data_IF_975434735920
#
_entry.id   IF_975434735920
#
_cell.length_a   1.000
_cell.length_b   1.000
_cell.length_c   1.000
_cell.angle_alpha   90.00
_cell.angle_beta   90.00
_cell.angle_gamma   90.00
#
_symmetry.space_group_name_H-M   'P 1'
#
loop_
_entity.id
_entity.type
_entity.pdbx_description
1 polymer ?
#
# COMPACT_ATOMS: atom_id res chain seq x y z
N UNK A 1 17.71 12.23 -0.92
CA UNK A 1 16.23 11.26 -1.40
C UNK A 1 15.26 11.95 -0.47
N UNK A 2 14.09 11.98 -0.84
CA UNK A 2 12.79 11.64 0.03
C UNK A 2 12.44 10.09 1.47
N UNK A 3 11.83 10.85 2.44
CA UNK A 3 11.28 10.09 3.38
C UNK A 3 10.88 8.46 2.85
N UNK A 4 10.45 7.69 3.17
CA UNK A 4 9.47 6.23 3.41
C UNK A 4 8.98 6.13 4.48
N UNK A 5 7.48 6.07 4.76
CA UNK A 5 6.62 5.82 6.03
C UNK A 5 5.90 4.85 5.38
N UNK A 6 6.16 3.90 6.65
CA UNK A 6 4.83 2.93 6.26
C UNK A 6 3.88 3.08 7.11
N UNK A 7 2.86 3.02 6.68
CA UNK A 7 1.46 2.96 7.56
C UNK A 7 0.85 1.56 7.43
N UNK A 8 0.37 0.91 8.99
CA UNK A 8 -0.03 -0.41 8.93
C UNK A 8 -1.36 0.25 10.15
N UNK A 9 -2.23 -1.32 9.79
CA UNK A 9 -3.13 -1.16 11.28
C UNK A 9 -4.57 -1.91 10.39
N UNK A 10 -5.74 -2.00 11.45
CA UNK A 10 -6.66 -2.49 10.83
C UNK A 10 -7.48 -1.95 10.07
N UNK A 11 -8.82 -3.04 9.65
CA UNK A 11 -9.22 -1.87 8.98
C UNK A 11 -10.52 -0.71 9.42
N UNK A 12 -10.36 0.16 8.76
CA UNK A 12 -11.40 1.79 9.84
C UNK A 12 -10.31 2.12 10.64
N UNK A 13 -8.82 2.08 10.68
CA UNK A 13 -8.43 2.29 12.07
C UNK A 13 -7.96 3.94 11.68
N UNK A 14 -8.38 4.37 10.65
CA UNK A 14 -7.24 6.25 10.23
C UNK A 14 -6.55 6.02 8.97
N UNK A 15 -5.93 4.94 8.93
CA UNK A 15 -4.99 4.80 7.84
C UNK A 15 -4.94 5.68 6.86
N UNK A 16 -5.92 5.86 6.08
CA UNK A 16 -6.03 6.85 4.36
C UNK A 16 -5.86 8.06 5.23
N UNK A 17 -6.70 8.46 6.02
CA UNK A 17 -6.88 9.87 6.60
C UNK A 17 -5.81 10.46 7.16
N UNK A 18 -5.08 9.79 7.90
CA UNK A 18 -3.75 9.94 8.16
C UNK A 18 -2.68 10.48 7.20
N UNK A 19 -2.76 9.49 6.53
CA UNK A 19 -1.85 9.20 4.80
C UNK A 19 -1.98 10.48 4.27
N UNK A 20 -3.24 10.97 4.29
CA UNK A 20 -3.24 12.45 3.72
C UNK A 20 -3.23 13.73 4.29
N UNK A 21 -3.55 13.54 5.69
CA UNK A 21 -2.70 14.96 6.58
C UNK A 21 -1.39 14.84 6.11
N UNK A 22 -0.63 13.66 6.48
CA UNK A 22 0.48 13.68 6.56
C UNK A 22 1.36 13.84 5.07
N UNK A 23 0.60 13.78 3.78
CA UNK A 23 0.78 14.24 2.56
C UNK A 23 0.83 15.80 2.67
N UNK A 24 -0.42 16.57 2.69
CA UNK A 24 -0.56 17.79 2.81
C UNK A 24 0.50 18.88 3.75
N UNK A 25 1.38 18.04 5.08
CA UNK A 25 1.64 18.90 5.47
C UNK A 25 2.84 18.82 4.80
N UNK A 26 3.54 17.74 4.32
CA UNK A 26 4.97 17.77 3.09
C UNK A 26 4.70 18.68 2.41
N UNK A 27 3.79 18.24 1.16
CA UNK A 27 4.08 19.20 -0.03
C UNK A 27 2.71 19.25 -0.66
N UNK A 28 2.02 20.12 -1.51
CA UNK A 28 0.64 20.17 -2.31
C UNK A 28 0.95 19.47 -3.88
N UNK A 29 2.14 19.01 -4.43
CA UNK A 29 2.69 18.56 -5.03
C UNK A 29 1.97 16.70 -4.92
N UNK A 30 1.30 16.07 -4.77
CA UNK A 30 1.08 14.84 -4.76
C UNK A 30 0.52 13.99 -6.00
N UNK A 31 1.47 12.78 -5.73
CA UNK A 31 0.50 11.59 -6.19
C UNK A 31 0.34 11.04 -5.85
N UNK A 32 -1.20 10.65 -5.55
CA UNK A 32 -2.33 9.27 -5.32
C UNK A 32 -2.16 7.98 -6.33
N UNK A 33 -1.47 6.75 -5.43
CA UNK A 33 -1.65 5.97 -6.09
C UNK A 33 -2.57 4.72 -5.74
N UNK A 34 -3.56 4.66 -6.81
CA UNK A 34 -4.85 3.57 -5.97
C UNK A 34 -4.48 2.42 -6.77
N UNK A 35 -4.80 1.41 -5.62
CA UNK A 35 -4.37 0.35 -6.04
C UNK A 35 -5.79 -0.52 -5.86
N UNK A 36 -6.64 -0.24 -5.42
CA UNK A 36 -7.89 -0.68 -5.84
C UNK A 36 -8.52 -0.69 -7.08
N UNK A 37 -9.57 -1.83 -7.36
CA UNK A 37 -10.64 -1.86 -8.02
C UNK A 37 -11.96 -1.86 -7.66
N UNK A 38 -12.60 -0.68 -8.59
CA UNK A 38 -13.79 -0.59 -8.33
C UNK A 38 -14.87 -2.00 -8.16
N UNK A 39 -15.14 -3.19 -7.46
CA UNK A 39 -15.26 -4.57 -7.39
C UNK A 39 -16.78 -4.42 -7.73
N UNK A 40 -17.42 -3.96 -6.75
CA UNK A 40 -18.46 -3.92 -6.33
C UNK A 40 -19.17 -2.82 -5.71
N UNK A 41 -20.09 -2.56 -5.81
CA UNK A 41 -20.93 -0.98 -5.72
C UNK A 41 -20.42 -0.27 -4.44
N UNK A 42 -20.05 -0.95 -3.07
CA UNK A 42 -19.65 -0.50 -1.91
C UNK A 42 -18.62 0.25 -2.03
N UNK A 43 -17.52 -0.75 -2.81
CA UNK A 43 -15.96 0.17 -3.38
C UNK A 43 -16.16 1.55 -4.04
N UNK A 44 -17.13 1.14 -4.92
CA UNK A 44 -17.09 2.09 -6.22
C UNK A 44 -17.60 3.68 -5.43
N UNK A 45 -18.39 3.39 -4.35
CA UNK A 45 -19.28 4.68 -3.60
C UNK A 45 -17.67 5.07 -2.79
N UNK A 46 -17.05 4.20 -2.06
CA UNK A 46 -15.91 4.87 -1.08
C UNK A 46 -14.89 5.06 -1.79
N UNK A 47 -14.90 5.08 -3.35
CA UNK A 47 -13.38 5.51 -4.40
C UNK A 47 -13.88 6.86 -3.84
N UNK A 48 -14.92 7.20 -5.02
CA UNK A 48 -15.94 8.41 -4.73
C UNK A 48 -15.64 9.21 -3.88
N UNK A 49 -16.34 8.80 -2.68
CA UNK A 49 -15.77 9.61 -1.09
C UNK A 49 -14.87 10.01 -0.77
N UNK A 50 -13.48 8.98 -1.10
CA UNK A 50 -12.22 9.30 -0.86
C UNK A 50 -11.47 9.77 -2.32
N UNK A 51 -12.23 9.91 -3.13
CA UNK A 51 -11.66 10.68 -4.88
C UNK A 51 -11.92 12.34 -4.75
N UNK A 52 -13.38 12.78 -3.84
CA UNK A 52 -14.06 13.99 -3.51
C UNK A 52 -13.48 14.68 -2.31
N UNK A 53 -12.69 13.65 -1.12
CA UNK A 53 -12.05 13.82 0.26
C UNK A 53 -10.31 14.16 -0.24
N UNK A 54 -9.95 14.28 -1.38
CA UNK A 54 -8.63 14.89 -1.83
C UNK A 54 -8.71 15.89 -2.51
N UNK A 55 -7.74 17.02 -2.36
CA UNK A 55 -7.51 18.05 -3.05
C UNK A 55 -7.61 17.78 -4.40
N UNK A 56 -8.25 18.91 -4.90
CA UNK A 56 -8.24 19.24 -6.62
C UNK A 56 -6.75 19.02 -7.25
N UNK A 57 -5.90 19.54 -6.33
CA UNK A 57 -4.32 19.87 -6.96
C UNK A 57 -3.58 18.47 -6.88
N UNK A 58 -4.30 17.16 -6.60
CA UNK A 58 -3.48 16.00 -6.33
C UNK A 58 -3.88 14.90 -7.76
N UNK A 59 -2.77 14.55 -8.35
CA UNK A 59 -2.84 14.17 -9.42
C UNK A 59 -3.27 12.07 -8.70
N UNK A 60 -3.97 11.43 -9.34
CA UNK A 60 -4.49 10.32 -9.21
C UNK A 60 -4.16 9.42 -10.56
N UNK A 61 -3.27 8.25 -9.65
CA UNK A 61 -2.58 6.79 -10.43
C UNK A 61 -3.23 5.84 -10.44
N UNK A 62 -4.56 5.04 -11.21
CA UNK A 62 -4.96 3.94 -10.78
C UNK A 62 -4.27 2.62 -11.51
N UNK A 63 -3.90 1.95 -10.43
CA UNK A 63 -2.87 0.90 -10.76
C UNK A 63 -3.15 -0.53 -10.39
N UNK A 64 -2.86 -1.88 -11.08
CA UNK A 64 -3.47 -2.46 -10.27
C UNK A 64 -2.03 -3.26 -10.19
N UNK A 65 -1.02 -3.39 -10.77
CA UNK A 65 0.19 -4.36 -10.92
C UNK A 65 1.06 -3.08 -12.02
N UNK A 66 2.60 -4.02 -11.88
CA UNK A 66 3.74 -3.10 -11.82
C UNK A 66 4.04 -1.84 -11.25
N UNK A 67 3.50 -1.37 -10.10
CA UNK A 67 2.87 0.16 -9.86
C UNK A 67 4.75 0.74 -9.15
N UNK A 68 5.83 0.07 -9.07
CA UNK A 68 6.89 0.63 -9.24
C UNK A 68 7.09 1.55 -11.07
N UNK A 69 7.41 0.77 -11.56
CA UNK A 69 7.50 1.10 -13.01
C UNK A 69 6.43 1.90 -13.33
N UNK A 70 4.75 2.36 -12.36
CA UNK A 70 3.77 3.22 -12.83
C UNK A 70 3.82 4.52 -12.57
N UNK A 71 4.86 4.33 -11.25
CA UNK A 71 5.13 5.27 -10.20
C UNK A 71 5.93 6.13 -10.73
N UNK A 72 7.25 5.22 -11.48
CA UNK A 72 8.47 6.77 -11.99
C UNK A 72 8.22 6.46 -13.94
N UNK A 73 7.13 6.44 -14.74
CA UNK A 73 6.67 6.78 -15.31
C UNK A 73 5.59 8.11 -15.61
N UNK A 74 4.54 7.84 -14.14
CA UNK A 74 3.74 9.08 -13.84
C UNK A 74 4.21 10.28 -13.06
N UNK A 75 5.33 10.01 -12.41
CA UNK A 75 5.52 10.94 -11.16
C UNK A 75 5.56 12.61 -11.49
N UNK A 76 6.19 12.53 -12.34
CA UNK A 76 6.36 14.38 -12.91
C UNK A 76 7.00 14.89 -11.99
N UNK A 77 6.40 16.48 -11.73
CA UNK A 77 6.86 16.80 -10.67
C UNK A 77 6.47 16.44 -8.76
N UNK A 78 5.54 15.62 -9.11
CA UNK A 78 5.07 14.99 -7.40
C UNK A 78 6.50 15.21 -6.60
N UNK A 79 6.35 15.44 -5.20
CA UNK A 79 7.41 15.56 -4.52
C UNK A 79 6.85 14.42 -2.96
N UNK A 80 5.55 13.98 -3.64
CA UNK A 80 5.31 13.09 -2.51
C UNK A 80 4.21 12.09 -2.99
N UNK A 81 4.50 10.78 -2.96
CA UNK A 81 3.48 9.99 -3.30
C UNK A 81 3.04 8.80 -1.93
N UNK A 82 1.51 8.43 -2.26
CA UNK A 82 0.78 7.83 -1.26
C UNK A 82 0.45 7.00 -2.17
N UNK A 83 0.71 5.34 -1.69
CA UNK A 83 0.38 4.25 -2.04
C UNK A 83 -0.79 3.52 -0.77
N UNK A 84 -2.37 3.50 -2.05
CA UNK A 84 -2.80 3.28 -0.88
C UNK A 84 -3.87 1.90 -2.13
N UNK A 85 -4.05 0.62 -1.54
CA UNK A 85 -2.89 0.22 -0.06
C UNK A 85 -2.41 -0.97 -0.80
N UNK A 86 -0.53 -1.61 -0.15
CA UNK A 86 -0.65 -3.26 -0.35
C UNK A 86 -1.34 -3.90 -0.30
N UNK A 87 -2.16 -4.28 0.78
CA UNK A 87 -3.22 -5.01 0.81
C UNK A 87 -4.14 -5.41 -0.65
N UNK A 88 -4.59 -4.69 -1.32
CA UNK A 88 -5.47 -4.79 -2.45
C UNK A 88 -4.59 -5.33 -3.65
N UNK A 89 -3.64 -4.58 -3.41
CA UNK A 89 -2.06 -4.80 -4.68
C UNK A 89 -1.70 -6.71 -4.70
N UNK A 90 -1.47 -6.69 -3.40
CA UNK A 90 -1.30 -8.56 -3.17
C UNK A 90 -2.39 -9.22 -3.49
N UNK A 91 -3.73 -8.81 -3.18
CA UNK A 91 -5.14 -9.15 -3.57
C UNK A 91 -4.94 -9.12 -5.09
N UNK A 92 -4.47 -8.04 -5.98
CA UNK A 92 -4.69 -8.21 -7.10
C UNK A 92 -3.91 -9.54 -8.09
N UNK A 93 -2.43 -9.16 -7.23
CA UNK A 93 -1.37 -10.01 -8.05
C UNK A 93 -1.81 -11.65 -7.88
N UNK A 94 -2.40 -11.84 -6.64
CA UNK A 94 -3.08 -13.58 -6.33
C UNK A 94 -3.81 -13.52 -7.19
N UNK A 95 -4.98 -12.44 -7.66
CA UNK A 95 -6.14 -13.07 -8.80
C UNK A 95 -5.62 -13.28 -10.08
N UNK A 96 -4.69 -12.45 -10.28
CA UNK A 96 -3.52 -12.76 -11.75
C UNK A 96 -3.02 -14.05 -11.79
N UNK A 97 -2.90 -14.86 -10.81
CA UNK A 97 -2.40 -16.45 -10.86
C UNK A 97 -3.63 -17.17 -10.36
N UNK A 98 -4.63 -17.17 -10.05
CA UNK A 98 -5.36 -18.06 -9.76
C UNK A 98 -6.23 -18.28 -11.54
N UNK A 99 -5.62 -18.04 -12.92
CA UNK A 99 -6.13 -17.92 -13.53
C UNK A 99 -6.43 -19.68 -14.26
N UNK A 100 -7.57 -20.04 -15.24
CA UNK A 100 -8.14 -20.69 -15.83
C UNK A 100 -7.83 -22.28 -15.62
N UNK A 101 -7.12 -23.08 -14.71
CA UNK A 101 -7.02 -24.37 -14.36
C UNK A 101 -7.73 -24.59 -13.19
N UNK A 102 -8.35 -25.88 -12.66
CA UNK A 102 -8.47 -26.73 -12.07
C UNK A 102 -8.64 -25.75 -10.44
N UNK A 103 -8.72 -24.33 -10.47
CA UNK A 103 -8.70 -23.83 -9.19
C UNK A 103 -7.37 -23.94 -8.14
N UNK A 104 -6.24 -24.54 -8.44
CA UNK A 104 -5.44 -24.43 -7.56
C UNK A 104 -4.46 -23.33 -7.99
N UNK A 105 -4.25 -22.92 -7.07
CA UNK A 105 -2.95 -21.49 -6.96
C UNK A 105 -1.93 -22.33 -6.42
N UNK A 106 -0.52 -22.20 -7.89
CA UNK A 106 1.13 -22.14 -7.09
C UNK A 106 1.10 -21.10 -6.35
N UNK A 107 1.07 -21.68 -5.08
CA UNK A 107 1.85 -21.06 -3.97
C UNK A 107 3.25 -20.43 -4.32
N UNK A 108 4.36 -20.95 -4.74
CA UNK A 108 5.35 -20.62 -5.20
C UNK A 108 5.55 -19.36 -5.77
N UNK A 109 4.68 -19.57 -7.13
CA UNK A 109 4.44 -18.60 -8.36
C UNK A 109 4.11 -17.42 -7.71
N UNK A 110 2.94 -17.49 -7.11
CA UNK A 110 2.35 -16.35 -6.12
C UNK A 110 2.97 -15.89 -5.33
N UNK A 111 3.88 -16.45 -4.54
CA UNK A 111 4.81 -15.86 -3.72
C UNK A 111 5.86 -14.74 -4.55
N UNK A 112 6.48 -15.69 -5.60
CA UNK A 112 7.39 -14.97 -6.25
C UNK A 112 6.80 -13.69 -7.07
N UNK A 113 5.21 -13.79 -7.68
CA UNK A 113 4.98 -12.47 -8.05
C UNK A 113 4.96 -11.44 -6.85
N UNK A 114 4.26 -11.49 -5.80
CA UNK A 114 4.27 -10.92 -4.93
C UNK A 114 5.50 -10.02 -4.51
N UNK A 115 6.66 -10.76 -3.84
CA UNK A 115 8.03 -10.74 -3.97
C UNK A 115 8.65 -9.43 -4.50
N UNK A 116 8.26 -10.06 -6.21
CA UNK A 116 8.66 -9.32 -7.19
C UNK A 116 7.59 -7.75 -7.24
N UNK A 117 6.94 -7.87 -6.86
CA UNK A 117 5.86 -6.70 -6.73
C UNK A 117 6.51 -5.59 -5.71
N UNK A 118 7.03 -5.91 -4.74
CA UNK A 118 7.37 -5.47 -3.72
C UNK A 118 8.75 -5.09 -4.05
N UNK A 119 9.56 -5.55 -4.32
CA UNK A 119 10.99 -5.37 -4.61
C UNK A 119 10.66 -4.00 -5.70
N UNK A 120 10.06 -4.16 -6.42
CA UNK A 120 10.05 -3.00 -8.04
C UNK A 120 9.65 -2.06 -7.01
N UNK A 121 8.57 -1.78 -5.86
CA UNK A 121 8.19 -1.00 -5.61
C UNK A 121 9.22 -0.07 -4.60
N UNK A 122 9.96 -1.23 -4.09
CA UNK A 122 11.04 -0.47 -3.23
C UNK A 122 12.48 0.15 -3.66
N UNK A 123 12.62 -0.08 -5.18
CA UNK A 123 13.40 0.09 -5.76
C UNK A 123 12.91 1.74 -6.84
N UNK A 124 11.63 1.76 -6.50
CA UNK A 124 11.24 2.70 -7.25
C UNK A 124 11.27 3.95 -6.02
N UNK A 125 11.20 3.54 -4.72
CA UNK A 125 11.62 4.24 -3.58
C UNK A 125 12.67 4.71 -3.31
N UNK A 126 13.97 4.09 -3.90
CA UNK A 126 15.29 4.32 -3.87
C UNK A 126 15.54 5.26 -5.12
N UNK A 127 15.54 5.51 -6.22
CA UNK A 127 15.07 5.67 -7.50
C UNK A 127 14.81 7.08 -7.29
N UNK A 128 13.46 7.09 -7.35
CA UNK A 128 12.81 8.79 -7.26
C UNK A 128 13.15 9.36 -6.06
N UNK A 129 13.41 10.72 -6.41
CA UNK A 129 13.08 12.06 -5.83
C UNK A 129 12.38 11.91 -5.17
N UNK A 130 11.29 11.50 -4.00
CA UNK A 130 9.79 12.00 -3.69
C UNK A 130 9.86 11.25 -2.22
N UNK A 131 9.06 11.56 -1.68
CA UNK A 131 8.79 10.92 0.03
C UNK A 131 7.74 10.17 -0.17
N UNK A 132 7.71 8.85 0.27
CA UNK A 132 6.94 8.00 0.13
C UNK A 132 6.01 7.68 1.67
N UNK A 133 4.87 7.78 0.99
CA UNK A 133 3.49 7.38 2.00
C UNK A 133 3.21 6.29 1.65
N UNK A 134 3.32 4.84 1.99
CA UNK A 134 2.91 3.45 1.95
C UNK A 134 1.56 3.02 2.93
N UNK A 135 0.49 2.84 2.68
CA UNK A 135 -0.62 2.28 3.21
C UNK A 135 -0.95 0.40 2.78
N UNK A 136 -0.84 -0.01 3.98
CA UNK A 136 -1.07 -1.77 3.95
C UNK A 136 -1.92 -1.72 5.26
N UNK A 137 -2.70 -2.58 5.01
CA UNK A 137 -3.55 -3.37 6.17
C UNK A 137 -2.71 -4.34 7.40
N UNK A 138 -3.11 -4.32 8.55
CA UNK A 138 -2.48 -5.52 9.18
C UNK A 138 -3.81 -6.68 9.11
N UNK A 139 -3.68 -7.77 9.41
CA UNK A 139 -4.67 -8.82 8.83
C UNK A 139 -4.22 -10.31 9.87
N UNK A 140 -3.38 -10.08 10.28
CA UNK A 140 -2.51 -11.45 11.13
C UNK A 140 -2.59 -11.11 12.70
N UNK A 141 -3.35 -10.24 13.16
CA UNK A 141 -3.67 -10.30 14.62
C UNK A 141 -4.88 -11.14 14.78
N UNK A 142 -5.70 -12.03 14.32
CA UNK A 142 -6.73 -12.39 14.29
C UNK A 142 -6.90 -14.32 14.20
N UNK A 143 -7.37 -14.78 14.06
CA UNK A 143 -7.42 -16.35 13.97
C UNK A 143 -7.36 -16.80 12.47
N UNK A 144 -6.47 -17.93 12.28
CA UNK A 144 -6.22 -18.59 11.02
C UNK A 144 -7.31 -18.54 10.54
N UNK A 145 -7.51 -18.59 9.39
CA UNK A 145 -8.72 -18.45 8.35
C UNK A 145 -8.93 -20.09 8.01
N UNK A 146 -9.55 -20.30 7.93
CA UNK A 146 -10.39 -22.09 7.56
C UNK A 146 -9.74 -22.11 5.94
N UNK A 147 -9.94 -21.36 5.08
CA UNK A 147 -9.63 -21.44 3.61
C UNK A 147 -8.49 -21.15 2.97
N UNK A 148 -7.90 -22.01 2.26
CA UNK A 148 -6.10 -22.20 1.82
C UNK A 148 -5.97 -20.96 1.08
N UNK A 149 -6.61 -20.21 0.77
CA UNK A 149 -6.31 -18.85 0.07
C UNK A 149 -6.29 -17.76 0.45
N UNK A 150 -7.20 -17.32 2.26
CA UNK A 150 -7.29 -16.39 2.91
C UNK A 150 -5.66 -16.58 3.57
N UNK A 151 -5.25 -17.88 4.09
CA UNK A 151 -4.28 -18.43 4.89
C UNK A 151 -3.08 -17.38 3.47
N UNK A 152 -3.23 -18.30 2.67
CA UNK A 152 -1.92 -17.73 1.56
C UNK A 152 -1.71 -16.38 1.90
N UNK A 153 -2.92 -15.36 1.46
CA UNK A 153 -3.10 -14.18 1.46
C UNK A 153 -2.64 -13.51 2.36
N UNK A 154 -3.31 -13.96 3.65
CA UNK A 154 -2.62 -13.40 5.19
C UNK A 154 -1.06 -13.31 5.52
N UNK A 155 -0.48 -14.71 4.68
CA UNK A 155 0.56 -14.84 4.78
C UNK A 155 1.38 -13.89 3.86
N UNK A 156 1.44 -14.14 2.75
CA UNK A 156 1.49 -12.67 1.74
C UNK A 156 1.78 -11.68 2.25
N UNK A 157 0.98 -11.02 2.57
CA UNK A 157 0.63 -10.25 3.09
C UNK A 157 1.53 -9.73 4.04
N UNK A 158 1.61 -10.44 5.08
CA UNK A 158 2.78 -10.00 6.22
C UNK A 158 3.90 -10.31 6.14
N UNK A 159 4.30 -10.62 4.79
CA UNK A 159 5.65 -11.04 4.12
C UNK A 159 5.77 -9.60 3.44
N UNK A 160 4.74 -9.01 2.72
CA UNK A 160 5.33 -7.45 2.04
C UNK A 160 5.08 -6.34 3.15
N UNK A 161 4.78 -6.60 3.92
CA UNK A 161 4.85 -5.69 5.31
C UNK A 161 5.90 -5.46 5.83
N UNK A 162 6.55 -6.53 5.97
CA UNK A 162 7.84 -6.81 6.74
C UNK A 162 8.93 -6.37 5.90
N UNK A 163 9.39 -6.28 4.34
CA UNK A 163 10.16 -6.28 3.43
C UNK A 163 9.72 -4.73 3.40
N UNK A 164 8.50 -3.95 3.47
CA UNK A 164 8.38 -2.60 3.31
C UNK A 164 8.96 -1.45 5.08
N UNK A 165 8.71 -2.38 5.48
CA UNK A 165 9.21 -1.82 7.33
C UNK A 165 10.62 -2.22 7.48
N UNK A 166 11.35 -3.37 7.16
CA UNK A 166 12.65 -3.54 6.52
C UNK A 166 13.63 -1.91 6.34
N UNK A 167 12.86 -1.75 4.55
CA UNK A 167 13.08 -0.45 4.58
C UNK A 167 12.85 1.14 4.60
N UNK A 168 11.48 0.91 5.10
CA UNK A 168 10.68 2.09 5.54
C UNK A 168 11.91 2.79 6.95
N UNK A 169 11.80 4.27 6.32
CA UNK A 169 12.24 5.20 7.93
C UNK A 169 11.76 5.34 8.83
N UNK A 170 10.32 4.97 8.71
CA UNK A 170 9.52 5.29 9.87
C UNK A 170 8.25 3.83 9.59
N UNK A 171 8.21 3.97 10.76
CA UNK A 171 7.01 2.61 10.70
C UNK A 171 5.70 2.93 11.55
N UNK A 172 4.25 2.69 11.05
CA UNK A 172 3.41 3.24 11.85
C UNK A 172 2.71 2.36 12.26
N UNK A 173 1.90 1.98 13.11
CA UNK A 173 0.78 1.33 13.60
C UNK A 173 -0.56 2.10 13.77
N UNK A 174 -1.94 2.06 13.23
CA UNK A 174 -2.83 3.30 12.98
C UNK A 174 -3.80 2.46 14.14
N UNK A 175 -4.22 2.40 15.13
CA UNK A 175 -5.18 1.91 16.17
C UNK A 175 -6.04 2.88 16.50
N UNK A 176 -7.43 2.95 16.30
CA UNK A 176 -8.66 4.10 16.75
C UNK A 176 -8.39 5.47 16.13
N UNK A 177 -8.00 5.51 14.78
CA UNK A 177 -7.30 6.69 14.35
C UNK A 177 -5.68 7.62 15.40
N UNK A 178 -5.43 7.09 15.74
CA UNK A 178 -4.23 6.73 16.54
C UNK A 178 -2.88 6.41 15.87
N UNK A 179 -1.68 7.12 15.49
CA UNK A 179 -1.05 6.99 15.73
C UNK A 179 0.38 5.78 16.58
N UNK A 180 0.87 4.74 16.07
CA UNK A 180 1.35 4.40 17.37
C UNK A 180 3.22 3.79 16.45
N UNK A 181 3.64 4.85 17.03
CA UNK A 181 5.53 4.57 16.17
C UNK A 181 6.22 2.99 16.60
N UNK A 182 6.39 2.66 15.81
CA UNK A 182 6.91 1.13 15.65
C UNK A 182 8.02 1.17 15.74
N UNK A 183 9.00 2.34 14.23
CA UNK A 183 10.30 2.57 13.93
C UNK A 183 10.06 3.66 13.23
N UNK A 184 11.35 4.07 13.07
CA UNK A 184 11.54 5.98 13.58
C UNK A 184 11.90 6.62 15.18
N UNK A 185 13.02 7.30 15.11
CA UNK A 185 13.13 7.95 16.66
C UNK A 185 12.31 9.00 16.42
N UNK A 186 12.14 9.72 17.38
CA UNK A 186 10.91 11.27 18.20
C UNK A 186 12.68 11.45 18.94
N UNK A 187 13.87 11.10 18.98
CA UNK A 187 15.04 11.63 19.29
C UNK A 187 15.87 12.06 19.01
N UNK A 188 16.43 13.61 18.58
CA UNK A 188 17.19 14.26 19.41
C UNK A 188 16.47 14.13 21.19
N UNK A 189 17.61 13.83 21.08
CA UNK A 189 19.41 14.45 21.36
C UNK A 189 19.99 13.49 20.90
#
# INVERSE_FOLDING_TARGET
MGKTVLIIGGARSGKSHYAQELARSKSGRVLFVATAEAGDEEMRQRIEEHKKARPATWRTLEVQGHIGNRIRQEIGEAQVVIVDCIALLVNNVLSQHQGAGNGQIDQKEAEKAVVDEINALLECCQQVEASFIIVSNEVGLGIVPADKTSRLYRDLLGKANQMLARQADEVLMMAAGIPLRLKGNDSSP
#
